data_IF_193501070724
#
_entry.id   IF_193501070724
#
_cell.length_a   1.000
_cell.length_b   1.000
_cell.length_c   1.000
_cell.angle_alpha   90.00
_cell.angle_beta   90.00
_cell.angle_gamma   90.00
#
_symmetry.space_group_name_H-M   'P 1'
#
loop_
_entity.id
_entity.type
_entity.pdbx_description
1 polymer ?
#
# COMPACT_ATOMS: atom_id res chain seq x y z
N UNK A 1 10.99 -12.72 7.77
CA UNK A 1 9.51 -11.75 7.13
C UNK A 1 9.46 -12.52 6.13
N UNK A 2 8.10 -12.85 5.63
CA UNK A 2 7.21 -13.13 4.29
C UNK A 2 6.28 -12.00 3.41
N UNK A 3 6.22 -11.98 2.70
CA UNK A 3 5.26 -10.88 1.95
C UNK A 3 5.90 -9.90 1.88
N UNK A 4 6.73 -9.35 1.67
CA UNK A 4 7.09 -7.96 1.36
C UNK A 4 7.56 -7.55 -0.07
N UNK A 5 6.15 -7.45 -0.72
CA UNK A 5 5.84 -7.44 -1.96
C UNK A 5 6.47 -6.05 -2.51
N UNK A 6 6.52 -4.49 -1.28
CA UNK A 6 6.59 -3.13 -1.44
C UNK A 6 8.29 -3.66 -1.25
N UNK A 7 9.35 -4.58 -1.34
CA UNK A 7 10.41 -4.57 -2.10
C UNK A 7 11.17 -4.66 -3.28
N UNK A 8 9.92 -5.53 -3.69
CA UNK A 8 10.62 -5.36 -5.37
C UNK A 8 10.47 -4.31 -5.54
N UNK A 9 11.84 -4.30 -6.71
CA UNK A 9 12.39 -2.99 -7.67
C UNK A 9 11.36 -3.53 -8.80
N UNK A 10 11.01 -2.26 -9.27
CA UNK A 10 10.28 -1.98 -10.39
C UNK A 10 10.86 -1.06 -11.47
N UNK A 11 11.65 -0.36 -10.74
CA UNK A 11 12.79 0.24 -11.78
C UNK A 11 14.11 0.43 -11.46
N UNK A 12 14.31 0.74 -12.26
CA UNK A 12 16.67 1.02 -12.02
C UNK A 12 16.41 2.67 -11.26
N UNK A 13 15.41 3.30 -11.52
CA UNK A 13 15.47 5.02 -10.72
C UNK A 13 14.32 5.09 -10.66
N UNK A 14 13.69 6.18 -9.96
CA UNK A 14 12.31 6.29 -9.46
C UNK A 14 12.48 6.94 -8.34
N UNK A 15 11.35 6.53 -7.47
CA UNK A 15 11.11 7.50 -6.23
C UNK A 15 11.89 6.46 -4.85
N UNK A 16 12.31 6.99 -3.72
CA UNK A 16 12.92 6.06 -2.87
C UNK A 16 12.40 5.36 -1.76
N UNK A 17 11.87 3.96 -1.79
CA UNK A 17 11.06 3.30 -0.83
C UNK A 17 11.95 1.73 -0.27
N UNK A 18 11.52 1.74 0.74
CA UNK A 18 11.63 0.16 1.26
C UNK A 18 13.30 0.32 0.84
N UNK A 19 14.25 1.14 0.97
CA UNK A 19 15.46 1.05 1.16
C UNK A 19 16.61 1.27 -0.02
N UNK A 20 15.56 1.09 -1.03
CA UNK A 20 16.21 1.73 -2.09
C UNK A 20 15.47 2.51 -3.59
N UNK A 21 15.79 2.90 -4.26
CA UNK A 21 14.91 3.39 -5.54
C UNK A 21 14.27 2.67 -6.73
N UNK A 22 13.16 3.30 -6.89
CA UNK A 22 12.14 2.15 -7.96
C UNK A 22 11.47 1.14 -7.60
N UNK A 23 11.50 1.05 -6.31
CA UNK A 23 10.73 -0.20 -5.65
C UNK A 23 9.50 0.13 -5.62
N UNK A 24 8.67 -1.36 -5.45
CA UNK A 24 7.12 -1.25 -5.40
C UNK A 24 6.64 0.00 -4.48
N UNK A 25 6.88 -0.01 -3.11
CA UNK A 25 6.27 0.68 -2.47
C UNK A 25 6.77 2.29 -2.61
N UNK A 26 8.07 2.85 -3.15
CA UNK A 26 8.70 3.71 -3.41
C UNK A 26 7.75 4.77 -4.68
N UNK A 27 6.78 3.82 -5.76
CA UNK A 27 5.87 4.10 -6.51
C UNK A 27 4.79 4.43 -5.88
N UNK A 28 4.41 3.12 -4.75
CA UNK A 28 2.52 2.82 -4.57
C UNK A 28 1.91 3.63 -3.40
N UNK A 29 2.66 3.63 -2.28
CA UNK A 29 3.08 4.25 -1.12
C UNK A 29 2.48 5.93 -1.03
N UNK A 30 2.16 6.22 0.48
CA UNK A 30 1.67 7.36 0.10
C UNK A 30 2.73 8.67 0.25
N UNK A 31 3.89 7.53 1.38
CA UNK A 31 5.46 8.05 1.27
C UNK A 31 5.96 8.02 -0.11
N UNK A 32 5.87 7.08 -0.81
CA UNK A 32 6.29 7.42 -2.00
C UNK A 32 5.88 8.29 -3.29
N UNK A 33 4.81 8.71 -3.30
CA UNK A 33 3.90 9.14 -4.22
C UNK A 33 4.18 10.82 -4.02
N UNK A 34 4.70 11.00 -2.51
CA UNK A 34 4.82 12.17 -1.84
C UNK A 34 6.28 12.80 -2.87
N UNK A 35 7.22 11.67 -2.68
CA UNK A 35 8.64 11.99 -2.92
C UNK A 35 8.64 11.63 -4.88
N UNK A 36 7.66 11.20 -5.52
CA UNK A 36 7.45 11.37 -7.05
C UNK A 36 7.24 12.74 -7.52
N UNK A 37 6.21 12.97 -6.61
CA UNK A 37 5.37 14.41 -6.52
C UNK A 37 6.38 15.18 -6.63
N UNK A 38 7.39 15.34 -5.54
CA UNK A 38 8.23 16.37 -5.31
C UNK A 38 9.46 16.15 -6.21
N UNK A 39 9.95 14.87 -7.05
CA UNK A 39 10.41 15.26 -8.31
C UNK A 39 9.98 15.63 -9.17
N UNK A 40 8.87 15.06 -9.46
CA UNK A 40 8.40 15.73 -10.53
C UNK A 40 7.96 17.09 -10.97
N UNK A 41 7.27 17.49 -9.75
CA UNK A 41 7.16 19.08 -9.44
C UNK A 41 8.88 20.07 -9.52
N UNK A 42 9.54 19.48 -9.14
CA UNK A 42 11.35 20.23 -9.15
C UNK A 42 11.77 20.24 -10.43
N UNK A 43 11.22 19.33 -11.63
CA UNK A 43 11.85 19.62 -12.86
C UNK A 43 10.70 20.32 -13.34
N UNK A 44 9.38 20.45 -12.99
CA UNK A 44 8.21 21.50 -13.97
C UNK A 44 8.90 22.88 -13.25
N UNK A 45 8.89 23.27 -11.97
CA UNK A 45 9.50 24.31 -11.63
C UNK A 45 11.14 24.85 -12.31
N UNK A 46 12.05 24.05 -12.43
CA UNK A 46 13.13 24.52 -13.78
C UNK A 46 12.13 24.36 -14.86
N UNK A 47 11.51 23.58 -15.58
CA UNK A 47 10.73 24.33 -16.59
C UNK A 47 9.90 25.51 -17.02
N UNK A 48 9.63 26.74 -15.44
CA UNK A 48 9.12 27.37 -15.35
C UNK A 48 7.51 27.14 -15.20
N UNK A 49 7.07 26.04 -14.63
CA UNK A 49 5.65 25.92 -14.81
C UNK A 49 5.91 25.43 -13.27
N UNK A 50 3.89 26.16 -12.97
CA UNK A 50 3.75 25.57 -11.60
C UNK A 50 2.54 25.34 -10.97
N UNK A 51 3.17 23.83 -10.69
CA UNK A 51 1.45 22.85 -10.33
C UNK A 51 0.85 23.35 -9.01
N UNK A 52 -0.19 22.86 -8.92
CA UNK A 52 -0.95 23.90 -8.04
C UNK A 52 -1.16 22.96 -6.74
N UNK A 53 -0.19 22.08 -6.19
CA UNK A 53 0.31 21.11 -5.20
C UNK A 53 1.24 22.19 -4.40
N UNK A 54 2.81 22.50 -5.63
CA UNK A 54 3.80 23.25 -5.57
C UNK A 54 4.12 24.27 -6.33
N UNK A 55 3.76 25.85 -5.64
CA UNK A 55 4.43 27.21 -6.52
C UNK A 55 5.56 27.59 -6.49
N UNK A 56 6.31 26.73 -5.51
CA UNK A 56 7.60 27.10 -5.41
C UNK A 56 8.92 26.17 -4.58
N UNK A 57 10.07 26.25 -4.87
CA UNK A 57 10.96 25.07 -4.36
C UNK A 57 11.02 25.30 -2.99
N UNK A 58 10.46 26.37 -2.48
CA UNK A 58 10.50 26.51 -0.49
C UNK A 58 9.31 25.55 -0.20
N UNK A 59 8.07 25.17 -1.37
CA UNK A 59 6.95 24.29 -1.04
C UNK A 59 7.62 22.71 -1.46
N UNK A 60 8.95 22.66 -2.15
CA UNK A 60 8.94 20.71 -2.04
C UNK A 60 9.18 19.88 -1.09
N UNK A 61 9.44 20.33 -0.07
CA UNK A 61 9.46 19.61 1.33
C UNK A 61 7.47 19.29 2.08
N UNK A 62 6.96 20.37 1.92
CA UNK A 62 5.59 20.14 2.17
C UNK A 62 4.54 19.17 1.08
N UNK A 63 5.24 18.43 0.17
CA UNK A 63 4.31 18.17 -1.21
C UNK A 63 3.80 16.45 0.24
N UNK A 64 2.79 16.38 0.11
CA UNK A 64 2.00 14.96 0.45
C UNK A 64 0.96 14.59 -0.86
N UNK A 65 0.86 13.22 -0.32
CA UNK A 65 -0.24 11.99 -1.38
C UNK A 65 -1.27 13.21 -0.72
N UNK A 66 -1.71 14.03 -0.04
CA UNK A 66 -3.36 14.13 0.04
C UNK A 66 -3.15 16.05 -0.78
N UNK A 67 -1.86 16.19 -0.92
CA UNK A 67 -2.11 17.63 -1.83
C UNK A 67 -2.06 17.81 -3.45
N UNK A 68 -1.21 16.28 -3.76
CA UNK A 68 -1.54 15.82 -5.14
C UNK A 68 -2.78 15.53 -5.68
N UNK A 69 -3.64 15.12 -4.46
CA UNK A 69 -4.43 14.15 -4.69
C UNK A 69 -6.00 15.65 -4.73
N UNK A 70 -6.05 16.47 -3.89
CA UNK A 70 -6.25 17.74 -3.66
C UNK A 70 -6.25 18.39 -5.06
N UNK A 71 -4.92 19.07 -5.66
CA UNK A 71 -4.67 19.31 -6.93
C UNK A 71 -5.16 18.77 -8.20
N UNK A 72 -5.36 17.34 -8.20
CA UNK A 72 -5.77 16.42 -9.29
C UNK A 72 -7.38 16.97 -9.32
N UNK A 73 -7.87 16.77 -8.27
CA UNK A 73 -9.37 17.14 -8.32
C UNK A 73 -9.88 18.53 -8.81
N UNK A 74 -8.72 19.66 -8.66
CA UNK A 74 -8.60 20.91 -9.05
C UNK A 74 -8.23 21.21 -11.09
N UNK A 75 -7.82 19.70 -10.96
CA UNK A 75 -7.73 19.26 -12.81
C UNK A 75 -6.27 20.07 -13.15
N UNK A 76 -4.95 20.14 -12.22
CA UNK A 76 -3.88 20.04 -12.19
C UNK A 76 -2.98 18.56 -13.20
N UNK A 77 -2.59 19.03 -14.00
CA UNK A 77 -2.18 17.92 -15.60
C UNK A 77 -1.02 17.38 -14.39
N UNK A 78 -0.15 17.85 -13.70
CA UNK A 78 1.30 17.25 -13.27
C UNK A 78 0.63 16.15 -11.87
N UNK A 79 -0.46 16.40 -11.39
CA UNK A 79 -0.95 15.18 -10.79
C UNK A 79 -1.82 15.00 -11.11
N UNK A 80 -2.64 14.44 -12.16
CA UNK A 80 -3.03 13.39 -13.04
C UNK A 80 -1.59 12.73 -13.73
N UNK A 81 -0.87 13.04 -14.16
CA UNK A 81 0.78 12.43 -14.72
C UNK A 81 1.23 11.19 -13.41
N UNK A 82 1.47 11.98 -12.22
CA UNK A 82 1.85 11.41 -11.20
C UNK A 82 0.87 10.04 -11.14
N UNK A 83 -0.69 10.26 -10.93
CA UNK A 83 -1.67 9.22 -10.40
C UNK A 83 -1.66 8.08 -11.49
N UNK A 84 -0.88 8.67 -13.01
CA UNK A 84 -0.71 7.34 -14.04
C UNK A 84 -0.11 6.70 -13.88
N UNK A 85 1.44 7.64 -13.33
CA UNK A 85 2.48 6.85 -13.17
C UNK A 85 2.32 5.47 -12.26
N UNK A 86 1.57 6.27 -10.89
CA UNK A 86 1.20 5.16 -9.31
C UNK A 86 0.70 4.09 -10.16
N UNK A 87 -0.99 4.73 -11.07
CA UNK A 87 -1.46 3.23 -11.38
C UNK A 87 -0.66 2.27 -12.46
N UNK A 88 -0.22 2.49 -12.85
CA UNK A 88 1.03 1.99 -13.95
C UNK A 88 1.38 0.76 -13.35
N UNK A 89 2.58 0.88 -12.08
CA UNK A 89 3.33 0.54 -11.17
C UNK A 89 2.55 -0.39 -10.20
N UNK A 90 1.24 0.36 -9.67
CA UNK A 90 0.11 -0.59 -9.22
C UNK A 90 -0.05 -1.53 -9.97
N UNK A 91 -0.36 -1.47 -10.81
CA UNK A 91 -0.77 -2.95 -11.92
C UNK A 91 0.27 -3.92 -11.95
N UNK A 92 1.66 -3.18 -12.80
CA UNK A 92 2.59 -4.30 -12.41
C UNK A 92 3.09 -5.11 -11.43
N UNK A 93 3.06 -4.10 -10.16
CA UNK A 93 3.34 -4.89 -8.97
C UNK A 93 2.05 -5.81 -8.88
N UNK A 94 1.10 -5.80 -8.74
CA UNK A 94 -0.19 -6.72 -9.20
C UNK A 94 0.21 -7.77 -9.62
N UNK A 95 0.69 -7.71 -11.14
CA UNK A 95 0.81 -8.82 -12.22
C UNK A 95 1.63 -9.62 -11.55
N UNK A 96 2.68 -9.25 -11.15
CA UNK A 96 3.52 -10.27 -10.42
C UNK A 96 3.00 -10.91 -9.67
N UNK A 97 1.99 -10.70 -8.40
CA UNK A 97 1.33 -10.94 -7.45
C UNK A 97 0.68 -12.07 -7.90
N UNK A 98 -0.22 -11.86 -9.07
CA UNK A 98 -1.01 -12.73 -10.19
C UNK A 98 -1.13 -14.24 -10.25
N UNK A 99 0.45 -13.57 -11.20
CA UNK A 99 0.86 -14.60 -11.78
C UNK A 99 1.37 -15.68 -10.71
N UNK A 100 2.13 -15.06 -9.72
CA UNK A 100 3.25 -16.48 -8.60
C UNK A 100 1.86 -16.50 -7.73
N UNK A 101 0.80 -16.36 -7.52
CA UNK A 101 0.06 -16.36 -6.13
C UNK A 101 -1.23 -17.27 -6.42
N UNK A 102 -1.40 -16.80 -7.77
CA UNK A 102 -2.59 -17.13 -8.30
C UNK A 102 -4.05 -16.71 -7.52
N UNK A 103 -4.12 -15.61 -6.38
CA UNK A 103 -5.01 -15.50 -5.57
C UNK A 103 -6.25 -15.30 -6.21
N UNK A 104 -7.42 -15.64 -5.70
CA UNK A 104 -8.36 -15.49 -6.14
C UNK A 104 -9.16 -13.88 -5.91
N UNK A 105 -9.03 -13.03 -5.05
CA UNK A 105 -8.80 -11.47 -4.69
C UNK A 105 -7.82 -10.91 -4.08
N UNK A 106 -7.70 -9.78 -4.76
CA UNK A 106 -6.53 -8.53 -3.85
C UNK A 106 -7.23 -7.57 -3.48
N UNK A 107 -6.85 -7.75 -2.22
CA UNK A 107 -7.84 -6.28 -1.68
C UNK A 107 -6.64 -5.04 -1.14
N UNK A 108 -7.02 -4.20 -1.51
CA UNK A 108 -6.13 -3.11 -1.68
C UNK A 108 -6.62 -2.18 -0.48
N UNK A 109 -5.53 -1.57 0.58
CA UNK A 109 -6.15 -0.55 1.41
C UNK A 109 -5.45 0.80 0.77
N UNK A 110 -5.62 1.54 1.83
CA UNK A 110 -4.96 2.90 2.20
C UNK A 110 -5.30 4.19 0.78
N UNK A 111 -4.31 4.64 0.16
CA UNK A 111 -4.55 5.03 -1.33
C UNK A 111 -4.99 4.62 -2.37
N UNK A 112 -4.90 3.25 -2.63
CA UNK A 112 -6.33 2.52 -3.74
C UNK A 112 -7.48 2.59 -2.77
N UNK A 113 -7.74 2.30 -1.96
CA UNK A 113 -9.42 2.64 -1.46
C UNK A 113 -10.07 3.99 -1.62
N UNK A 114 -8.83 5.32 -1.33
CA UNK A 114 -9.51 6.63 -1.39
C UNK A 114 -9.18 7.11 -2.97
N UNK A 115 -8.39 6.96 -3.43
CA UNK A 115 -8.21 7.17 -4.72
C UNK A 115 -8.43 6.16 -6.13
N UNK A 116 -9.46 4.87 -5.45
CA UNK A 116 -9.76 4.24 -6.93
C UNK A 116 -10.41 4.48 -8.43
N UNK A 117 -10.96 5.80 -8.44
CA UNK A 117 -11.30 5.72 -9.26
C UNK A 117 -10.63 6.73 -10.58
N UNK A 118 -9.53 7.11 -9.92
CA UNK A 118 -8.08 7.65 -10.56
C UNK A 118 -7.06 6.77 -10.96
N UNK A 119 -7.11 5.79 -9.91
CA UNK A 119 -5.99 4.52 -10.37
C UNK A 119 -6.42 3.06 -11.00
N UNK A 120 -7.55 3.21 -10.93
CA UNK A 120 -8.29 1.92 -11.77
C UNK A 120 -7.54 1.39 -13.02
N UNK A 121 -7.96 3.27 -14.11
CA UNK A 121 -7.84 3.16 -15.28
C UNK A 121 -6.19 2.32 -15.28
N UNK A 122 -5.27 2.68 -15.06
CA UNK A 122 -4.22 2.64 -15.72
C UNK A 122 -3.61 1.51 -14.76
N UNK A 123 -3.73 1.23 -13.79
CA UNK A 123 -3.88 -0.45 -12.90
C UNK A 123 -4.23 -1.24 -14.18
N UNK A 124 -5.31 -1.28 -14.62
CA UNK A 124 -6.30 -2.50 -15.24
C UNK A 124 -5.58 -2.12 -16.82
N UNK A 125 -4.76 -1.07 -17.41
CA UNK A 125 -4.53 -1.08 -18.61
C UNK A 125 -3.13 -1.90 -18.35
N UNK A 126 -2.28 -1.69 -17.29
CA UNK A 126 -1.19 -2.52 -17.18
C UNK A 126 -1.32 -3.99 -16.76
N UNK A 127 -2.21 -4.05 -16.01
CA UNK A 127 -2.84 -5.43 -15.56
C UNK A 127 -3.07 -6.40 -17.30
N UNK A 128 -4.11 -5.81 -17.97
CA UNK A 128 -3.86 -6.39 -19.77
C UNK A 128 -2.69 -6.37 -20.23
N UNK A 129 -1.65 -5.71 -19.87
CA UNK A 129 -0.40 -6.13 -20.74
C UNK A 129 0.16 -6.99 -19.75
N UNK A 130 0.77 -7.57 -18.81
CA UNK A 130 1.82 -7.94 -17.91
C UNK A 130 1.39 -9.12 -17.24
N UNK A 131 -0.06 -9.31 -16.91
CA UNK A 131 -0.33 -10.34 -16.10
C UNK A 131 -1.06 -11.69 -17.06
N UNK A 132 -0.86 -12.72 -16.80
CA UNK A 132 -1.21 -14.20 -17.07
C UNK A 132 -2.85 -13.95 -17.56
N UNK A 133 -3.47 -13.81 -18.64
CA UNK A 133 -4.92 -13.46 -19.13
C UNK A 133 -5.38 -14.68 -18.07
N UNK A 134 -5.16 -16.11 -18.09
CA UNK A 134 -6.41 -16.92 -17.27
C UNK A 134 -6.03 -16.23 -15.59
N UNK A 135 -4.97 -16.01 -15.08
CA UNK A 135 -4.80 -15.67 -14.39
C UNK A 135 -5.47 -14.52 -13.66
N UNK A 136 -5.32 -13.26 -14.62
CA UNK A 136 -5.52 -11.81 -14.32
C UNK A 136 -7.36 -12.26 -14.35
N UNK A 137 -8.09 -13.11 -15.30
CA UNK A 137 -9.65 -13.11 -15.16
C UNK A 137 -9.93 -14.08 -13.84
N UNK A 138 -9.09 -14.97 -13.34
CA UNK A 138 -9.97 -15.45 -12.04
C UNK A 138 -9.60 -14.42 -10.61
N UNK A 139 -8.18 -13.75 -10.77
CA UNK A 139 -8.63 -12.83 -9.54
C UNK A 139 -9.77 -11.48 -9.89
N UNK A 140 -10.11 -10.78 -8.45
CA UNK A 140 -10.89 -9.71 -8.22
C UNK A 140 -9.80 -9.14 -7.43
N UNK A 141 -9.30 -7.72 -7.57
CA UNK A 141 -8.84 -6.40 -7.38
C UNK A 141 -10.50 -5.58 -6.39
N UNK A 142 -10.22 -5.67 -5.62
CA UNK A 142 -11.19 -4.49 -4.70
C UNK A 142 -10.66 -3.85 -3.29
N UNK A 143 -10.93 -2.62 -3.32
CA UNK A 143 -10.63 -1.92 -2.35
C UNK A 143 -10.97 -2.36 -0.99
N UNK A 144 -10.27 -1.98 0.21
CA UNK A 144 -10.18 -2.62 1.51
C UNK A 144 -11.69 -1.86 2.22
N UNK A 145 -12.93 -3.04 2.78
CA UNK A 145 -14.00 -1.67 3.10
C UNK A 145 -14.04 -1.56 4.41
N UNK A 146 -13.27 -1.41 5.11
CA UNK A 146 -12.85 -0.97 6.53
C UNK A 146 -12.25 0.77 6.65
N UNK A 147 -11.87 0.76 5.52
CA UNK A 147 -11.53 2.28 5.08
C UNK A 147 -10.58 3.49 6.44
N UNK A 148 -10.94 4.70 6.48
CA UNK A 148 -10.29 4.94 7.84
C UNK A 148 -9.80 4.67 9.27
N UNK A 149 -11.18 3.12 9.53
CA UNK A 149 -11.22 2.15 10.39
C UNK A 149 -10.42 1.53 10.59
N UNK A 150 -9.84 0.79 10.02
CA UNK A 150 -8.48 -0.04 9.39
C UNK A 150 -7.58 0.02 10.71
N UNK A 151 -7.25 1.01 10.69
CA UNK A 151 -6.01 1.43 12.35
C UNK A 151 -6.68 0.89 13.41
N UNK A 152 -8.06 1.55 13.74
CA UNK A 152 -8.87 1.27 15.41
C UNK A 152 -8.82 -0.10 15.27
N UNK A 153 -9.93 -1.18 14.47
CA UNK A 153 -9.80 -2.15 14.27
C UNK A 153 -8.45 -2.97 14.28
N UNK A 154 -7.32 -2.85 13.65
CA UNK A 154 -6.10 -3.22 13.84
C UNK A 154 -5.70 -3.40 14.91
N UNK A 155 -5.61 -2.37 16.04
CA UNK A 155 -5.24 -1.85 16.98
C UNK A 155 -6.14 -2.67 18.27
N UNK A 156 -7.36 -3.02 18.05
CA UNK A 156 -8.20 -3.80 18.95
C UNK A 156 -8.19 -5.07 18.62
N UNK A 157 -7.83 -5.45 17.54
CA UNK A 157 -7.48 -7.17 17.32
C UNK A 157 -6.45 -7.42 17.95
N UNK A 158 -5.69 -6.80 18.19
CA UNK A 158 -3.75 -7.09 18.82
C UNK A 158 -4.22 -7.08 19.79
N UNK A 159 -4.89 -5.77 20.34
CA UNK A 159 -5.25 -6.40 22.35
C UNK A 159 -6.26 -7.59 22.22
N UNK A 160 -7.04 -7.79 21.35
CA UNK A 160 -8.04 -9.47 21.69
C UNK A 160 -7.16 -10.26 21.60
N UNK A 161 -6.11 -10.24 20.64
CA UNK A 161 -5.52 -11.80 20.38
C UNK A 161 -4.68 -11.84 21.56
N UNK A 162 -3.94 -10.38 22.49
CA UNK A 162 -2.92 -10.38 23.49
C UNK A 162 -3.41 -11.03 24.59
N UNK A 163 -5.17 -10.76 24.61
CA UNK A 163 -5.84 -10.99 25.95
C UNK A 163 -6.24 -12.74 26.18
N UNK A 164 -6.41 -13.53 24.83
CA UNK A 164 -6.52 -14.76 23.93
C UNK A 164 -5.33 -15.42 24.93
N UNK A 165 -4.34 -15.04 24.23
CA UNK A 165 -2.85 -16.20 24.76
C UNK A 165 -2.84 -15.75 26.42
N UNK A 166 -3.01 -14.65 26.88
CA UNK A 166 -3.29 -14.78 28.42
C UNK A 166 -3.96 -15.75 29.05
N UNK A 167 -5.16 -15.79 28.68
CA UNK A 167 -6.13 -16.41 28.91
C UNK A 167 -5.87 -18.16 28.92
N UNK A 168 -5.30 -18.61 27.45
CA UNK A 168 -4.74 -20.13 27.09
C UNK A 168 -3.76 -20.42 28.02
N UNK A 169 -2.50 -19.27 28.24
CA UNK A 169 -1.42 -19.66 29.40
C UNK A 169 -1.72 -19.85 30.99
N UNK A 170 -2.94 -19.26 31.17
CA UNK A 170 -3.54 -19.25 33.02
C UNK A 170 -4.45 -20.52 32.49
N UNK A 171 -5.28 -20.89 31.65
CA UNK A 171 -5.90 -22.16 31.30
C UNK A 171 -5.03 -23.60 31.98
N UNK A 172 -3.70 -23.08 30.96
CA UNK A 172 -3.02 -24.81 30.65
C UNK A 172 -2.11 -24.58 32.40
N UNK A 173 -1.95 -23.18 33.12
CA UNK A 173 -1.41 -23.56 33.80
C UNK A 173 -1.64 -23.82 35.03
N UNK A 174 -3.57 -23.51 35.02
CA UNK A 174 -4.21 -23.86 35.93
C UNK A 174 -4.91 -25.82 35.88
N UNK A 175 -4.36 -26.24 34.59
CA UNK A 175 -4.71 -27.80 34.32
C UNK A 175 -3.22 -28.21 34.54
N UNK A 176 -2.32 -27.82 34.64
CA UNK A 176 -0.80 -28.20 35.39
C UNK A 176 -0.64 -28.36 36.52
N UNK A 177 -1.30 -27.65 37.12
CA UNK A 177 -0.96 -27.55 38.62
C UNK A 177 -2.00 -28.82 39.36
N UNK A 178 -2.79 -29.14 38.67
CA UNK A 178 -4.25 -29.96 39.03
C UNK A 178 -3.93 -31.42 38.76
N UNK A 179 -3.36 -31.79 37.76
CA UNK A 179 -2.40 -32.46 37.57
C UNK A 179 -1.03 -33.10 38.60
N UNK A 180 -0.30 -32.07 38.77
CA UNK A 180 0.67 -32.36 39.89
C UNK A 180 0.20 -32.30 41.28
N UNK A 181 -1.31 -31.75 41.54
CA UNK A 181 -1.81 -32.21 42.70
C UNK A 181 -2.08 -33.78 42.82
N UNK A 182 -2.51 -34.21 42.19
CA UNK A 182 -3.58 -35.57 41.75
C UNK A 182 -2.06 -36.31 42.15
N UNK A 183 -0.72 -36.49 41.64
CA UNK A 183 0.16 -37.20 41.52
C UNK A 183 0.69 -37.15 43.13
N UNK A 184 0.76 -36.12 43.94
CA UNK A 184 1.22 -36.05 45.35
C UNK A 184 0.46 -36.81 46.22
N UNK A 185 -0.87 -37.26 45.89
CA UNK A 185 -2.25 -37.83 46.77
C UNK A 185 -1.80 -39.36 46.77
N UNK A 186 -1.05 -40.11 46.64
CA UNK A 186 -0.58 -41.37 47.04
C UNK A 186 -0.02 -41.91 48.06
#
# INVERSE_FOLDING_TARGET
MTGEVGHIRMEKEGPFGYGKYGSFEGFCSGGGIAKLGRMMAEEALREGKTPLFCQSEAELDSISCKSIAEALEQGDELAAEIFDIVGTYLGRGLSVLIDILNPEMIVIGSIYARQKNVLDKKMREALEQEALPVSRKACRIVPASLGELIGDYAAVSVGIKAYQDLYRHAERFSVQMKLDTEEYQI
#
